data_IF_261440010168
#
_entry.id   IF_261440010168
#
_cell.length_a   1.000
_cell.length_b   1.000
_cell.length_c   1.000
_cell.angle_alpha   90.00
_cell.angle_beta   90.00
_cell.angle_gamma   90.00
#
_symmetry.space_group_name_H-M   'P 1'
#
loop_
_entity.id
_entity.type
_entity.pdbx_description
1 polymer ?
#
# COMPACT_ATOMS: atom_id res chain seq x y z
N UNK A 1 63.59 -1.94 -3.84
CA UNK A 1 63.21 -1.48 -2.42
C UNK A 1 62.10 -0.19 -2.97
N UNK A 2 60.66 -1.10 -3.11
CA UNK A 2 59.58 -0.33 -1.87
C UNK A 2 59.71 0.80 -1.74
N UNK A 3 58.56 1.88 -1.63
CA UNK A 3 57.20 1.44 -1.97
C UNK A 3 56.29 2.42 -3.06
N UNK A 4 55.41 1.57 -3.08
CA UNK A 4 54.04 2.08 -3.73
C UNK A 4 52.94 2.57 -2.87
N UNK A 5 52.99 4.01 -2.76
CA UNK A 5 52.30 4.35 -1.53
C UNK A 5 50.56 4.48 -1.95
N UNK A 6 49.87 2.90 -1.53
CA UNK A 6 48.55 2.71 -2.12
C UNK A 6 47.85 3.65 -1.45
N UNK A 7 47.22 4.32 -2.12
CA UNK A 7 45.87 5.27 -2.01
C UNK A 7 44.65 4.44 -1.83
N UNK A 8 44.89 3.97 -0.59
CA UNK A 8 43.64 2.98 0.08
C UNK A 8 42.35 3.88 -0.11
N UNK A 9 41.65 3.02 -0.97
CA UNK A 9 40.11 2.69 -1.30
C UNK A 9 39.74 2.81 -0.02
N UNK A 10 38.62 3.84 0.35
CA UNK A 10 37.95 4.19 1.19
C UNK A 10 36.61 3.26 0.99
N UNK A 11 36.54 1.82 1.80
CA UNK A 11 35.95 0.99 1.54
C UNK A 11 34.64 1.47 1.59
N UNK A 12 33.50 0.54 1.46
CA UNK A 12 32.09 0.97 0.87
C UNK A 12 31.51 1.17 2.31
N UNK A 13 30.82 2.36 2.80
CA UNK A 13 30.12 2.66 3.64
C UNK A 13 29.10 1.47 4.42
N UNK A 14 29.46 0.90 5.86
CA UNK A 14 28.55 0.01 6.20
C UNK A 14 27.22 0.42 5.92
N UNK A 15 26.38 -0.58 5.15
CA UNK A 15 25.05 -0.32 4.96
C UNK A 15 24.93 -0.31 6.57
N UNK A 16 24.22 0.80 7.44
CA UNK A 16 24.14 0.70 8.81
C UNK A 16 22.86 -0.28 8.83
N UNK A 17 22.68 -1.16 9.47
CA UNK A 17 21.85 -1.61 9.94
C UNK A 17 21.03 -0.65 11.04
N UNK A 18 20.42 -0.15 10.12
CA UNK A 18 19.26 0.89 11.44
C UNK A 18 18.41 0.30 11.74
N UNK A 19 18.30 -0.14 13.06
CA UNK A 19 17.69 -0.98 13.59
C UNK A 19 16.23 -0.66 13.52
N UNK A 20 15.86 0.41 12.99
CA UNK A 20 14.47 1.78 13.33
C UNK A 20 14.02 1.30 11.69
N UNK A 21 14.25 1.02 10.66
CA UNK A 21 14.37 1.11 9.38
C UNK A 21 13.90 -0.33 9.53
N UNK A 22 14.39 -1.97 9.86
CA UNK A 22 14.38 -2.53 9.60
C UNK A 22 12.80 -3.33 10.52
N UNK A 23 12.28 -2.77 11.30
CA UNK A 23 11.68 -3.10 12.33
C UNK A 23 10.53 -2.23 11.23
N UNK A 24 10.59 -1.04 11.29
CA UNK A 24 9.65 -0.44 10.08
C UNK A 24 9.30 -0.74 9.00
N UNK A 25 9.46 -1.81 8.07
CA UNK A 25 9.85 -2.40 6.98
C UNK A 25 9.18 -3.96 7.46
N UNK A 26 9.65 -3.99 8.52
CA UNK A 26 8.47 -5.40 8.92
C UNK A 26 7.45 -5.29 9.15
N UNK A 27 7.00 -4.56 9.92
CA UNK A 27 5.73 -3.48 10.15
C UNK A 27 4.76 -3.15 9.11
N UNK A 28 5.71 -2.65 8.24
CA UNK A 28 4.76 -2.08 6.62
C UNK A 28 4.91 -3.40 6.08
N UNK A 29 5.24 -4.76 5.98
CA UNK A 29 4.69 -5.72 5.41
C UNK A 29 3.92 -6.93 6.22
N UNK A 30 3.68 -6.67 7.35
CA UNK A 30 2.63 -7.23 8.42
C UNK A 30 1.51 -6.82 7.75
N UNK A 31 1.40 -5.06 7.56
CA UNK A 31 0.42 -4.08 7.33
C UNK A 31 -0.42 -4.66 6.15
N UNK A 32 1.08 -4.90 4.99
CA UNK A 32 0.17 -5.32 3.77
C UNK A 32 -0.49 -6.12 3.45
N UNK A 33 0.67 -7.24 4.45
CA UNK A 33 0.18 -8.88 3.91
C UNK A 33 -1.26 -9.09 4.43
N UNK A 34 -2.03 -8.29 5.65
CA UNK A 34 -3.40 -8.62 6.40
C UNK A 34 -4.06 -7.88 5.09
N UNK A 35 -4.80 -9.14 4.06
CA UNK A 35 -6.51 -8.71 3.52
C UNK A 35 -7.44 -7.91 3.99
N UNK A 36 -8.07 -7.71 5.10
CA UNK A 36 -9.03 -7.83 5.71
C UNK A 36 -8.66 -6.25 6.61
N UNK A 37 -7.16 -5.98 6.68
CA UNK A 37 -6.84 -4.78 7.82
C UNK A 37 -7.97 -3.47 7.92
N UNK A 38 -7.91 -2.87 8.59
CA UNK A 38 -8.67 -1.50 8.56
C UNK A 38 -7.74 -0.39 8.87
N UNK A 39 -8.08 1.05 8.39
CA UNK A 39 -7.30 1.60 8.47
C UNK A 39 -7.09 2.38 9.87
N UNK A 40 -6.58 2.67 10.89
CA UNK A 40 -6.33 3.38 11.84
C UNK A 40 -7.65 4.34 12.18
N UNK A 41 -8.65 4.46 13.12
CA UNK A 41 -9.61 4.87 13.49
C UNK A 41 -10.65 4.72 12.49
N UNK A 42 -10.54 4.11 11.70
CA UNK A 42 -11.92 3.19 11.37
C UNK A 42 -12.84 2.49 11.60
N UNK A 43 -14.17 3.05 12.24
CA UNK A 43 -15.50 2.04 12.18
C UNK A 43 -16.10 1.68 11.85
N UNK A 44 -16.64 0.57 11.13
CA UNK A 44 -17.07 -0.32 10.08
C UNK A 44 -18.26 -0.07 10.57
N UNK A 45 -19.48 -0.29 11.94
CA UNK A 45 -20.54 -0.50 12.45
C UNK A 45 -20.83 1.00 12.24
N UNK A 46 -20.95 2.56 12.20
CA UNK A 46 -20.96 3.72 12.13
C UNK A 46 -22.17 3.94 11.19
N UNK A 47 -22.64 4.63 11.36
CA UNK A 47 -24.66 4.79 10.73
C UNK A 47 -23.89 6.83 10.46
N UNK A 48 -23.12 7.34 10.97
CA UNK A 48 -22.66 8.59 10.56
C UNK A 48 -22.67 8.68 9.15
N UNK A 49 -22.84 9.36 8.37
CA UNK A 49 -23.06 9.76 6.89
C UNK A 49 -21.93 10.02 6.81
N UNK A 50 -21.03 11.86 7.45
CA UNK A 50 -19.76 12.23 7.33
C UNK A 50 -19.07 10.79 7.17
N UNK A 51 -18.76 10.37 8.33
CA UNK A 51 -17.56 9.34 8.64
C UNK A 51 -17.91 8.55 7.63
N UNK A 52 -18.82 7.90 7.03
CA UNK A 52 -18.84 6.89 5.61
C UNK A 52 -17.87 8.10 4.37
N UNK A 53 -18.60 9.12 4.41
CA UNK A 53 -18.36 9.68 3.26
C UNK A 53 -16.58 10.17 3.56
N UNK A 54 -16.02 10.32 4.56
CA UNK A 54 -14.64 10.64 4.69
C UNK A 54 -14.18 9.69 4.48
N UNK A 55 -14.58 7.85 4.58
CA UNK A 55 -13.77 6.83 4.37
C UNK A 55 -14.05 6.45 3.06
N UNK A 56 -15.15 6.35 2.21
CA UNK A 56 -15.44 6.75 0.81
C UNK A 56 -14.14 7.60 0.11
N UNK A 57 -13.93 8.71 0.46
CA UNK A 57 -12.59 9.59 -0.08
C UNK A 57 -11.38 9.25 -0.16
N UNK A 58 -11.23 8.99 1.38
CA UNK A 58 -9.76 8.33 1.95
C UNK A 58 -9.52 6.55 0.95
N UNK A 59 -10.17 5.78 0.72
CA UNK A 59 -10.27 4.71 0.35
C UNK A 59 -10.34 4.87 -1.51
N UNK A 60 -10.81 5.56 -1.84
CA UNK A 60 -10.93 6.21 -3.58
C UNK A 60 -9.66 6.74 -4.08
N UNK A 61 -9.19 7.35 -3.02
CA UNK A 61 -7.62 8.17 -2.95
C UNK A 61 -6.42 7.58 -3.11
N UNK A 62 -6.55 6.38 -2.33
CA UNK A 62 -5.87 4.97 -1.88
C UNK A 62 -5.88 4.44 -2.76
N UNK A 63 -6.75 3.87 -3.79
CA UNK A 63 -6.96 2.89 -4.36
C UNK A 63 -6.31 3.59 -5.94
N UNK A 64 -7.06 5.18 -6.09
CA UNK A 64 -6.40 5.48 -7.32
C UNK A 64 -5.01 5.68 -7.09
N UNK A 65 -4.11 5.91 -5.95
CA UNK A 65 -2.73 6.54 -5.93
C UNK A 65 -2.31 4.58 -6.41
N UNK A 66 -2.57 3.33 -6.07
CA UNK A 66 -1.79 2.12 -5.87
C UNK A 66 -2.28 1.63 -7.63
N UNK A 67 -3.20 2.56 -8.30
CA UNK A 67 -3.43 1.98 -9.29
C UNK A 67 -2.36 2.44 -10.54
N UNK A 68 -2.33 3.89 -9.93
CA UNK A 68 -1.28 4.11 -10.57
C UNK A 68 0.23 3.55 -10.84
N UNK A 69 0.47 3.21 -9.40
CA UNK A 69 1.64 2.73 -9.08
C UNK A 69 2.05 1.23 -9.78
N UNK A 70 0.72 0.64 -9.87
CA UNK A 70 0.95 -0.44 -10.32
C UNK A 70 1.17 -0.55 -11.66
N UNK A 71 0.43 0.74 -12.94
CA UNK A 71 0.44 0.56 -14.36
C UNK A 71 2.25 1.35 -14.14
N UNK A 72 2.84 1.94 -13.14
CA UNK A 72 4.00 2.36 -13.67
C UNK A 72 4.97 1.18 -13.20
N UNK A 73 4.65 0.66 -12.41
CA UNK A 73 5.89 -0.65 -12.30
C UNK A 73 5.95 -1.61 -13.71
N UNK A 74 4.74 -1.98 -14.13
CA UNK A 74 4.40 -2.74 -15.17
C UNK A 74 4.91 -2.17 -16.43
N UNK A 75 5.14 -0.83 -16.46
CA UNK A 75 5.59 -0.28 -17.43
C UNK A 75 7.39 -0.27 -17.52
N UNK A 76 7.59 0.21 -16.52
CA UNK A 76 9.04 -0.26 -15.72
C UNK A 76 9.69 -1.30 -15.77
N UNK A 77 8.62 -2.51 -15.51
CA UNK A 77 9.35 -4.00 -15.68
C UNK A 77 9.52 -4.57 -17.04
N UNK A 78 8.57 -3.88 -17.67
CA UNK A 78 8.93 -4.14 -19.51
C UNK A 78 9.79 -3.70 -20.24
N UNK A 79 10.57 -2.46 -19.94
CA UNK A 79 11.53 -1.58 -20.51
C UNK A 79 12.82 -2.52 -19.51
N UNK A 80 13.01 -3.47 -18.67
CA UNK A 80 14.05 -4.21 -18.30
C UNK A 80 14.66 -4.96 -19.54
N UNK A 81 15.97 -5.10 -19.70
CA UNK A 81 16.47 -5.84 -20.45
C UNK A 81 16.51 -7.28 -20.10
N UNK A 82 16.97 -7.69 -18.95
CA UNK A 82 16.95 -8.70 -18.54
C UNK A 82 15.93 -9.53 -18.40
N UNK A 83 15.52 -10.75 -18.55
CA UNK A 83 14.15 -11.66 -17.88
C UNK A 83 14.17 -11.88 -16.11
N UNK A 84 15.22 -12.38 -15.91
CA UNK A 84 15.34 -12.56 -14.56
C UNK A 84 15.25 -11.12 -13.69
N UNK A 85 15.18 -10.24 -14.57
CA UNK A 85 14.85 -9.14 -13.78
C UNK A 85 13.18 -8.75 -13.21
N UNK A 86 12.89 -8.92 -14.82
CA UNK A 86 11.16 -9.13 -14.82
C UNK A 86 11.17 -9.66 -13.76
N UNK A 87 11.00 -10.96 -13.83
CA UNK A 87 10.54 -12.18 -13.20
C UNK A 87 10.70 -11.82 -11.66
N UNK A 88 11.65 -11.65 -11.27
CA UNK A 88 11.46 -10.54 -10.08
C UNK A 88 10.30 -9.91 -9.46
N UNK A 89 10.46 -8.81 -10.37
CA UNK A 89 9.69 -7.58 -10.10
C UNK A 89 7.97 -7.96 -10.66
N UNK A 90 7.56 -8.87 -11.34
CA UNK A 90 6.49 -9.45 -10.77
C UNK A 90 6.13 -10.34 -10.14
N UNK A 91 6.86 -11.14 -9.35
CA UNK A 91 6.83 -11.61 -8.35
C UNK A 91 6.55 -11.23 -7.12
N UNK A 92 7.44 -10.65 -6.53
CA UNK A 92 7.32 -9.48 -5.31
C UNK A 92 6.61 -7.99 -5.73
N UNK A 93 6.97 -7.06 -6.22
CA UNK A 93 6.78 -5.66 -6.48
C UNK A 93 5.26 -5.89 -7.19
N UNK A 94 4.78 -6.36 -7.77
CA UNK A 94 3.69 -6.12 -8.25
C UNK A 94 2.40 -7.56 -7.74
N UNK A 95 3.24 -8.37 -7.55
CA UNK A 95 2.43 -9.06 -6.32
C UNK A 95 1.99 -8.35 -5.10
N UNK A 96 2.74 -7.37 -4.77
CA UNK A 96 2.30 -6.85 -3.28
C UNK A 96 1.37 -5.85 -3.71
N UNK A 97 1.77 -4.70 -4.91
CA UNK A 97 0.82 -4.00 -5.14
C UNK A 97 -0.63 -4.49 -5.43
N UNK A 98 -0.94 -5.01 -6.20
CA UNK A 98 -2.22 -5.76 -6.70
C UNK A 98 -2.84 -6.44 -5.43
N UNK A 99 -1.78 -6.93 -4.66
CA UNK A 99 -2.87 -7.51 -3.28
C UNK A 99 -3.17 -6.22 -2.51
N UNK A 100 -2.66 -4.98 -2.53
CA UNK A 100 -2.67 -3.59 -1.82
C UNK A 100 -4.09 -3.01 -2.29
N UNK A 101 -4.04 -3.50 -3.84
CA UNK A 101 -5.49 -3.08 -4.98
C UNK A 101 -6.50 -3.37 -4.24
N UNK A 102 -6.09 -5.07 -4.82
CA UNK A 102 -7.17 -5.58 -4.17
C UNK A 102 -7.77 -5.17 -2.69
N UNK A 103 -7.10 -5.26 -1.91
CA UNK A 103 -7.52 -4.71 -0.07
C UNK A 103 -8.45 -3.59 -0.51
N UNK A 104 -7.95 -2.59 -1.11
CA UNK A 104 -8.27 -1.12 -0.92
C UNK A 104 -9.91 -1.17 -1.85
N UNK A 105 -10.19 -1.51 -2.78
CA UNK A 105 -10.77 -2.04 -3.80
C UNK A 105 -12.47 -2.56 -2.60
N UNK A 106 -11.76 -3.36 -2.11
CA UNK A 106 -12.75 -4.65 -1.59
C UNK A 106 -13.35 -3.73 0.00
N UNK A 107 -12.21 -2.66 0.20
CA UNK A 107 -13.02 -1.79 1.30
C UNK A 107 -13.41 -0.62 0.85
N UNK A 108 -13.54 -0.26 -0.19
CA UNK A 108 -14.13 0.97 -0.84
C UNK A 108 -15.30 0.63 -1.55
N UNK A 109 -15.66 -0.83 -2.06
CA UNK A 109 -16.93 -1.71 -1.72
C UNK A 109 -17.88 -1.70 -0.43
N UNK A 110 -16.75 -1.94 0.25
CA UNK A 110 -17.63 -2.13 1.47
C UNK A 110 -18.38 -0.52 1.67
N UNK A 111 -17.67 0.09 2.29
CA UNK A 111 -18.26 1.62 2.70
C UNK A 111 -19.50 1.90 0.97
N UNK A 112 -19.53 1.96 0.25
CA UNK A 112 -20.25 2.58 -1.01
C UNK A 112 -21.25 1.42 -0.46
N UNK A 113 -21.59 0.15 0.04
CA UNK A 113 -22.65 -0.91 0.38
C UNK A 113 -22.83 0.10 1.80
N UNK A 114 -22.36 0.15 2.80
CA UNK A 114 -22.62 1.26 4.28
C UNK A 114 -23.16 2.26 3.83
N UNK A 115 -22.90 3.18 3.15
CA UNK A 115 -23.55 4.68 2.75
C UNK A 115 -24.77 4.50 2.06
N UNK A 116 -25.25 3.10 1.57
CA UNK A 116 -26.77 3.48 1.32
C UNK A 116 -27.44 2.38 2.19
N UNK A 117 -27.10 1.49 3.14
CA UNK A 117 -27.45 1.43 3.98
C UNK A 117 -27.90 2.05 5.21
N UNK A 118 -26.97 3.18 5.50
CA UNK A 118 -26.74 4.85 6.35
C UNK A 118 -28.71 5.20 5.91
N UNK A 119 -28.12 5.44 4.42
CA UNK A 119 -29.44 6.31 4.21
C UNK A 119 -30.91 5.73 4.09
N UNK A 120 -30.59 4.71 4.30
CA UNK A 120 -32.13 3.96 4.57
C UNK A 120 -32.32 3.91 5.62
N UNK A 121 -31.01 3.94 6.86
CA UNK A 121 -31.81 3.94 7.71
C UNK A 121 -32.45 5.13 8.40
N UNK A 122 -31.67 6.23 8.03
CA UNK A 122 -31.97 7.85 8.34
C UNK A 122 -33.43 8.24 7.51
N UNK A 123 -33.29 7.80 6.27
CA UNK A 123 -34.77 7.59 5.53
C UNK A 123 -36.10 7.02 6.52
N UNK A 124 -35.90 6.16 7.16
CA UNK A 124 -36.86 5.71 7.77
C UNK A 124 -37.47 5.73 9.01
N UNK A 125 -36.12 6.62 9.57
CA UNK A 125 -36.33 7.74 11.15
C UNK A 125 -36.79 8.84 10.46
N UNK A 126 -36.41 9.29 9.36
CA UNK A 126 -37.15 10.67 9.16
C UNK A 126 -39.11 10.46 8.90
N UNK A 127 -39.69 9.05 8.39
CA UNK A 127 -40.66 8.88 8.36
C UNK A 127 -41.51 8.06 9.13
N UNK A 128 -41.28 8.32 10.67
CA UNK A 128 -41.75 8.14 12.33
C UNK A 128 -42.21 9.49 12.38
#
# INVERSE_FOLDING_TARGET
MRRVVDRTIRGPGEATDDPDLHERSVQAADKVADPDRLLPGEEPATSNLEDIDHWLSVYSELLGLKERLVDTTERAASELDEGDAQTEVAATDLTLLEGERRRLWKRLRYWQRRKREAEREAQREAGR
#
